data_IF_862524077347
#
_entry.id   IF_862524077347
#
_cell.length_a   1.000
_cell.length_b   1.000
_cell.length_c   1.000
_cell.angle_alpha   90.00
_cell.angle_beta   90.00
_cell.angle_gamma   90.00
#
_symmetry.space_group_name_H-M   'P 1'
#
loop_
_entity.id
_entity.type
_entity.pdbx_description
1 polymer ?
#
# COMPACT_ATOMS: atom_id res chain seq x y z
N UNK A 1 15.98 67.20 7.83
CA UNK A 1 16.91 66.51 8.67
C UNK A 1 17.16 65.61 7.65
N UNK A 2 18.50 65.75 7.05
CA UNK A 2 19.17 64.31 6.29
C UNK A 2 18.33 63.56 5.53
N UNK A 3 18.49 63.70 4.33
CA UNK A 3 20.18 63.46 3.26
C UNK A 3 20.72 62.35 3.32
N UNK A 4 20.16 61.28 2.44
CA UNK A 4 21.82 60.08 1.71
C UNK A 4 22.85 60.94 1.01
N UNK A 5 23.98 60.29 0.78
CA UNK A 5 24.76 58.78 0.15
C UNK A 5 25.56 58.67 1.52
N UNK A 6 26.04 57.73 1.34
CA UNK A 6 27.50 57.20 0.80
C UNK A 6 27.83 55.31 0.63
N UNK A 7 28.52 55.27 -0.48
CA UNK A 7 29.28 53.82 -1.16
C UNK A 7 30.51 54.25 -0.38
N UNK A 8 30.87 52.82 0.03
CA UNK A 8 32.48 52.33 0.17
C UNK A 8 32.45 51.39 -0.53
N UNK A 9 34.16 51.62 -1.39
CA UNK A 9 34.99 50.63 -2.10
C UNK A 9 35.67 50.11 -0.89
N UNK A 10 36.15 48.42 -1.19
CA UNK A 10 37.21 48.01 -0.89
C UNK A 10 37.19 46.86 -1.94
N UNK A 11 38.17 46.54 -2.96
CA UNK A 11 39.50 46.35 -3.36
C UNK A 11 40.03 45.16 -2.72
N UNK A 12 40.63 44.58 -3.34
CA UNK A 12 41.16 43.41 -3.01
C UNK A 12 41.64 41.87 -4.49
N UNK A 13 42.43 42.09 -5.36
CA UNK A 13 42.75 41.20 -6.32
C UNK A 13 42.69 39.49 -6.12
N UNK A 14 43.09 39.10 -7.17
CA UNK A 14 43.59 37.98 -6.93
C UNK A 14 43.05 36.78 -8.38
N UNK A 15 44.22 36.64 -9.31
CA UNK A 15 44.88 35.82 -10.14
C UNK A 15 44.17 34.12 -9.62
N UNK A 16 44.00 33.54 -10.75
CA UNK A 16 44.83 32.21 -11.22
C UNK A 16 43.31 30.89 -11.78
N UNK A 17 43.86 30.77 -12.95
CA UNK A 17 42.90 29.11 -12.94
C UNK A 17 43.55 28.45 -13.19
N UNK A 18 43.35 27.32 -12.25
CA UNK A 18 43.38 25.71 -12.61
C UNK A 18 42.17 24.68 -12.35
N UNK A 19 41.68 23.97 -13.48
CA UNK A 19 42.09 22.50 -13.11
C UNK A 19 41.28 21.60 -12.94
N UNK A 20 40.40 21.25 -13.46
CA UNK A 20 38.98 20.23 -13.10
C UNK A 20 39.74 18.66 -12.96
N UNK A 21 38.65 18.56 -12.13
CA UNK A 21 38.26 16.95 -11.72
C UNK A 21 36.90 16.76 -11.18
N UNK A 22 36.10 16.66 -12.25
CA UNK A 22 34.39 16.22 -11.83
C UNK A 22 34.34 14.67 -11.55
N UNK A 23 34.50 15.11 -9.29
CA UNK A 23 33.71 13.76 -9.14
C UNK A 23 32.68 13.22 -9.78
N UNK A 24 32.97 11.88 -10.03
CA UNK A 24 31.17 11.47 -10.33
C UNK A 24 30.19 11.37 -8.93
N UNK A 25 29.21 11.87 -8.81
CA UNK A 25 28.71 11.30 -7.46
C UNK A 25 27.77 9.99 -7.92
N UNK A 26 28.21 9.03 -7.01
CA UNK A 26 28.00 7.90 -6.85
C UNK A 26 26.51 7.98 -5.67
N UNK A 27 25.71 8.60 -5.76
CA UNK A 27 24.58 8.94 -5.14
C UNK A 27 23.33 8.31 -5.37
N UNK A 28 23.67 7.93 -6.56
CA UNK A 28 22.22 7.15 -7.22
C UNK A 28 21.97 6.01 -6.92
N UNK A 29 23.11 5.15 -7.30
CA UNK A 29 23.43 3.64 -6.95
C UNK A 29 22.73 3.04 -6.03
N UNK A 30 22.60 3.40 -4.89
CA UNK A 30 22.17 3.10 -3.49
C UNK A 30 20.88 2.98 -3.92
N UNK A 31 19.71 3.76 -4.19
CA UNK A 31 18.17 3.73 -4.25
C UNK A 31 17.81 2.65 -5.11
N UNK A 32 18.28 2.30 -6.15
CA UNK A 32 17.74 1.39 -7.25
C UNK A 32 18.03 -0.05 -6.37
N UNK A 33 19.10 -0.27 -5.88
CA UNK A 33 19.63 -1.64 -5.10
C UNK A 33 18.45 -1.57 -4.18
N UNK A 34 17.93 -0.74 -3.47
CA UNK A 34 16.95 -0.65 -2.34
C UNK A 34 15.82 -0.93 -2.83
N UNK A 35 15.27 -0.71 -3.74
CA UNK A 35 14.28 -0.70 -4.46
C UNK A 35 13.85 -2.11 -4.92
N UNK A 36 15.10 -2.55 -5.57
CA UNK A 36 15.18 -3.86 -6.31
C UNK A 36 14.98 -5.58 -4.84
N UNK A 37 15.79 -4.32 -4.05
CA UNK A 37 15.71 -5.97 -2.66
C UNK A 37 14.44 -5.70 -1.92
N UNK A 38 13.66 -4.94 -2.05
CA UNK A 38 12.77 -4.51 -1.49
C UNK A 38 11.08 -5.52 -2.26
N UNK A 39 11.40 -5.08 -3.75
CA UNK A 39 10.59 -5.19 -4.63
C UNK A 39 10.55 -7.30 -4.51
N UNK A 40 12.28 -7.93 -4.31
CA UNK A 40 12.20 -9.15 -4.13
C UNK A 40 11.44 -9.48 -3.08
N UNK A 41 11.82 -8.74 -1.76
CA UNK A 41 11.11 -9.20 -0.83
C UNK A 41 9.06 -9.26 -0.86
N UNK A 42 8.68 -7.93 -1.52
CA UNK A 42 7.60 -8.32 -1.74
C UNK A 42 6.83 -9.43 -2.48
N UNK A 43 7.67 -9.84 -3.74
CA UNK A 43 7.41 -11.52 -4.52
C UNK A 43 7.39 -12.22 -3.37
N UNK A 44 8.47 -12.64 -2.61
CA UNK A 44 8.37 -13.58 -1.13
C UNK A 44 7.13 -13.95 -0.73
N UNK A 45 6.53 -12.18 -0.17
CA UNK A 45 5.62 -12.34 0.87
C UNK A 45 4.30 -12.55 0.10
N UNK A 46 4.13 -12.06 -1.37
CA UNK A 46 3.11 -12.48 -2.20
C UNK A 46 3.16 -14.24 -2.12
N UNK A 47 4.11 -15.18 -2.73
CA UNK A 47 4.26 -15.82 -2.88
C UNK A 47 3.66 -17.45 -1.33
N UNK A 48 4.21 -16.11 -0.36
CA UNK A 48 4.00 -17.43 1.25
C UNK A 48 2.22 -16.73 1.58
N UNK A 49 2.04 -15.57 0.77
CA UNK A 49 -0.17 -15.73 1.00
C UNK A 49 -0.73 -17.42 0.58
N UNK A 50 -0.11 -17.98 -0.15
CA UNK A 50 -0.60 -18.95 -0.72
C UNK A 50 -0.53 -19.96 0.57
N UNK A 51 0.35 -20.07 1.15
CA UNK A 51 0.82 -20.74 2.07
C UNK A 51 0.05 -20.32 3.81
N UNK A 52 -1.04 -20.80 4.18
CA UNK A 52 -1.72 -20.84 5.46
C UNK A 52 -1.11 -20.41 6.56
N UNK A 53 -0.24 -20.98 6.54
CA UNK A 53 0.75 -21.32 7.70
C UNK A 53 1.84 -19.64 7.57
N UNK A 54 2.16 -19.24 6.67
CA UNK A 54 3.02 -17.79 6.38
C UNK A 54 1.76 -16.92 6.21
N UNK A 55 0.76 -17.17 5.82
CA UNK A 55 -0.43 -15.84 5.22
C UNK A 55 -0.40 -15.14 6.30
N UNK A 56 -0.59 -15.16 7.41
CA UNK A 56 -1.08 -14.08 8.35
C UNK A 56 -0.08 -13.37 8.96
N UNK A 57 1.76 -13.29 8.86
CA UNK A 57 2.45 -12.80 8.79
C UNK A 57 2.72 -11.84 7.09
N UNK A 58 2.37 -12.47 6.22
CA UNK A 58 2.58 -12.15 4.76
C UNK A 58 1.31 -10.92 4.70
N UNK A 59 0.53 -10.79 4.94
CA UNK A 59 -0.64 -10.19 4.80
C UNK A 59 -0.69 -9.00 5.86
N UNK A 60 0.12 -9.19 7.12
CA UNK A 60 0.39 -8.11 8.04
C UNK A 60 1.61 -7.21 7.66
N UNK A 61 2.56 -8.01 6.52
CA UNK A 61 4.09 -6.67 6.16
C UNK A 61 3.47 -6.34 4.82
N UNK A 62 3.00 -6.81 4.00
CA UNK A 62 2.52 -6.18 2.93
C UNK A 62 1.08 -5.53 3.20
N UNK A 63 0.38 -5.13 4.19
CA UNK A 63 -0.67 -4.19 4.29
C UNK A 63 -0.13 -3.06 4.48
N UNK A 64 1.45 -2.79 5.19
CA UNK A 64 2.12 -1.64 6.13
C UNK A 64 3.00 -1.61 4.57
N UNK A 65 3.33 -2.15 3.75
CA UNK A 65 4.14 -1.84 2.45
C UNK A 65 3.27 -1.47 1.29
N UNK A 66 2.30 -1.77 1.06
CA UNK A 66 1.21 -1.54 0.04
C UNK A 66 1.36 -0.02 -0.77
N UNK A 67 1.45 1.00 0.25
CA UNK A 67 2.47 2.64 -0.20
C UNK A 67 3.40 2.48 -1.13
N UNK A 68 4.32 1.95 -0.76
CA UNK A 68 6.28 1.41 -1.39
C UNK A 68 6.22 1.21 -2.52
N UNK A 69 4.68 0.14 -3.12
CA UNK A 69 5.19 -0.84 -4.54
C UNK A 69 3.89 0.11 -5.23
N UNK A 70 3.87 0.87 -6.52
CA UNK A 70 3.06 1.45 -7.19
C UNK A 70 2.65 -0.04 -8.27
N UNK A 71 3.33 -0.92 -8.35
CA UNK A 71 3.20 -1.98 -8.85
C UNK A 71 2.37 -3.84 -8.53
N UNK A 72 1.96 -3.21 -7.03
CA UNK A 72 1.99 -4.15 -6.39
C UNK A 72 0.28 -4.86 -6.22
N UNK A 73 -0.26 -3.79 -6.79
CA UNK A 73 -1.47 -4.38 -7.24
C UNK A 73 -1.61 -5.30 -8.50
N UNK A 74 -0.87 -5.21 -9.49
CA UNK A 74 -0.58 -6.15 -10.76
C UNK A 74 0.03 -7.15 -10.28
N UNK A 75 0.90 -6.96 -9.39
CA UNK A 75 1.59 -8.17 -8.53
C UNK A 75 0.37 -9.48 -7.81
N UNK A 76 -0.11 -9.27 -7.18
CA UNK A 76 -1.40 -9.66 -6.40
C UNK A 76 -2.45 -10.25 -7.30
N UNK A 77 -2.46 -9.15 -8.45
CA UNK A 77 -3.93 -9.77 -9.11
C UNK A 77 -3.20 -10.95 -9.94
N UNK A 78 -1.92 -10.67 -10.37
CA UNK A 78 -1.35 -11.64 -11.88
C UNK A 78 -0.84 -12.88 -11.28
N UNK A 79 -0.66 -13.33 -9.93
CA UNK A 79 0.23 -13.85 -9.14
C UNK A 79 -1.07 -15.11 -8.71
N UNK A 80 -0.20 -16.23 -9.08
CA UNK A 80 -1.17 -17.60 -9.04
C UNK A 80 -2.08 -17.95 -7.15
N UNK A 81 -2.82 -18.00 -7.37
CA UNK A 81 -4.10 -18.45 -6.15
C UNK A 81 -3.96 -16.65 -5.11
N UNK A 82 -3.28 -16.05 -5.61
CA UNK A 82 -3.03 -14.83 -4.84
C UNK A 82 -4.52 -14.11 -3.74
N UNK A 83 -4.96 -13.61 -4.95
CA UNK A 83 -6.65 -13.38 -5.01
C UNK A 83 -7.55 -14.18 -4.24
N UNK A 84 -7.07 -15.34 -4.79
CA UNK A 84 -8.20 -16.63 -3.95
C UNK A 84 -7.89 -16.80 -2.64
N UNK A 85 -6.64 -16.92 -2.22
CA UNK A 85 -5.99 -16.64 -1.12
C UNK A 85 -6.32 -15.58 0.09
N UNK A 86 -6.76 -14.42 -0.57
CA UNK A 86 -7.16 -13.27 0.20
C UNK A 86 -8.44 -13.23 0.02
N UNK A 87 -9.51 -14.02 -0.65
CA UNK A 87 -10.72 -14.04 -0.68
C UNK A 87 -11.02 -15.32 0.26
N UNK A 88 -10.09 -16.31 0.72
CA UNK A 88 -10.56 -17.01 1.75
C UNK A 88 -10.48 -16.57 3.41
N UNK A 89 -9.73 -15.72 3.44
CA UNK A 89 -9.65 -14.29 4.57
C UNK A 89 -11.29 -13.90 4.52
N UNK A 90 -11.40 -13.22 3.62
CA UNK A 90 -12.70 -12.59 3.54
C UNK A 90 -14.14 -14.13 4.03
N UNK A 91 -14.19 -14.52 3.52
CA UNK A 91 -15.15 -16.24 3.64
C UNK A 91 -14.87 -16.98 4.90
N UNK A 92 -13.60 -16.83 5.57
CA UNK A 92 -13.12 -17.76 6.88
C UNK A 92 -13.73 -16.15 8.14
N UNK A 93 -13.83 -15.41 8.10
CA UNK A 93 -15.12 -14.96 8.82
C UNK A 93 -16.26 -14.57 9.25
N UNK A 94 -17.20 -15.34 7.84
CA UNK A 94 -18.75 -15.27 7.79
C UNK A 94 -19.30 -16.14 8.73
N UNK A 95 -18.98 -17.17 9.32
CA UNK A 95 -19.61 -18.17 10.26
C UNK A 95 -19.24 -17.37 11.74
N UNK A 96 -19.10 -16.26 11.94
CA UNK A 96 -18.79 -15.44 13.00
C UNK A 96 -19.52 -14.21 12.72
N UNK A 97 -19.89 -13.46 11.78
CA UNK A 97 -20.96 -12.21 11.98
C UNK A 97 -22.19 -12.51 12.32
N UNK A 98 -22.49 -13.86 12.48
CA UNK A 98 -23.96 -14.02 13.41
C UNK A 98 -24.35 -15.56 13.76
N UNK A 99 -23.67 -15.84 15.65
CA UNK A 99 -23.47 -14.84 16.15
C UNK A 99 -22.12 -14.04 15.76
N UNK A 100 -22.44 -12.57 16.19
CA UNK A 100 -21.44 -11.28 16.19
C UNK A 100 -20.46 -11.76 17.50
N UNK A 101 -19.59 -12.58 16.80
CA UNK A 101 -18.14 -13.22 18.32
C UNK A 101 -17.03 -13.60 17.12
N UNK A 102 -16.27 -12.36 16.13
CA UNK A 102 -15.29 -12.07 16.02
C UNK A 102 -14.64 -11.79 16.64
N UNK A 103 -12.96 -12.62 17.00
CA UNK A 103 -12.31 -11.93 18.18
C UNK A 103 -11.08 -11.01 17.34
N UNK A 104 -10.40 -9.76 18.01
CA UNK A 104 -10.04 -8.20 17.87
C UNK A 104 -8.43 -9.45 16.63
N UNK A 105 -8.10 -10.56 16.74
CA UNK A 105 -6.65 -11.11 16.21
C UNK A 105 -7.53 -11.48 14.65
N UNK A 106 -8.80 -11.56 14.41
CA UNK A 106 -9.62 -12.13 13.83
C UNK A 106 -10.19 -11.17 12.25
N UNK A 107 -10.44 -10.11 13.21
CA UNK A 107 -10.87 -8.72 12.31
C UNK A 107 -9.39 -7.98 11.92
N UNK A 108 -8.61 -8.13 12.52
CA UNK A 108 -7.20 -7.55 12.18
C UNK A 108 -6.59 -8.25 10.90
N UNK A 109 -6.41 -9.62 11.00
CA UNK A 109 -6.39 -10.09 9.87
C UNK A 109 -7.13 -10.28 8.44
N UNK A 110 -8.48 -9.98 8.69
CA UNK A 110 -9.43 -9.94 7.68
C UNK A 110 -9.21 -8.98 7.02
N UNK A 111 -8.77 -7.36 8.18
CA UNK A 111 -8.65 -5.92 7.79
C UNK A 111 -7.49 -5.79 6.79
N UNK A 112 -6.38 -6.54 7.08
CA UNK A 112 -5.17 -6.55 6.76
C UNK A 112 -5.28 -7.49 4.68
N UNK A 113 -6.24 -8.45 4.71
CA UNK A 113 -6.58 -8.69 3.43
C UNK A 113 -7.58 -7.85 3.17
N UNK A 114 -8.21 -7.14 3.43
CA UNK A 114 -8.83 -5.78 2.79
C UNK A 114 -8.14 -4.85 2.43
N UNK A 115 -7.05 -4.59 3.14
CA UNK A 115 -6.26 -3.39 2.65
C UNK A 115 -5.38 -3.88 1.43
N UNK A 116 -5.24 -5.23 1.25
CA UNK A 116 -4.46 -5.36 0.09
C UNK A 116 -6.04 -5.71 -1.27
N UNK A 117 -6.84 -5.76 -1.10
CA UNK A 117 -7.42 -5.66 -2.25
C UNK A 117 -7.98 -4.22 -2.44
N UNK A 118 -8.00 -3.38 -1.28
CA UNK A 118 -8.29 -1.40 -1.26
C UNK A 118 -6.88 -1.29 -2.67
N UNK A 119 -5.98 -2.25 -2.45
CA UNK A 119 -4.40 -1.56 -3.64
C UNK A 119 -5.25 -2.17 -4.62
N UNK A 120 -5.38 -3.22 -5.27
CA UNK A 120 -5.77 -3.90 -6.20
C UNK A 120 -7.06 -2.83 -6.92
N UNK A 121 -8.08 -2.67 -5.98
CA UNK A 121 -9.26 -2.01 -6.16
C UNK A 121 -9.02 -0.56 -6.66
N UNK A 122 -8.14 0.14 -6.17
CA UNK A 122 -7.33 1.59 -6.99
C UNK A 122 -6.11 1.86 -7.56
N UNK A 123 -5.92 0.76 -8.24
CA UNK A 123 -4.97 0.50 -9.33
C UNK A 123 -5.91 0.64 -10.86
N UNK A 124 -5.09 1.60 -11.58
CA UNK A 124 -6.20 1.79 -12.82
C UNK A 124 -6.21 -0.02 -13.61
N UNK A 125 -5.06 -0.55 -13.71
CA UNK A 125 -4.97 -1.99 -14.30
C UNK A 125 -5.76 -3.23 -14.11
N UNK A 126 -5.91 -3.19 -12.89
CA UNK A 126 -6.51 -4.17 -11.85
C UNK A 126 -8.20 -3.58 -11.68
N UNK A 127 -8.27 -2.50 -10.88
CA UNK A 127 -9.93 -1.91 -11.24
C UNK A 127 -10.79 -2.98 -11.81
N UNK A 128 -10.76 -2.34 -13.42
CA UNK A 128 -11.86 -3.22 -14.59
C UNK A 128 -11.90 -4.57 -14.09
N UNK A 129 -10.74 -5.24 -13.88
CA UNK A 129 -10.81 -7.17 -13.45
C UNK A 129 -11.11 -6.96 -12.19
N UNK A 130 -10.95 -6.45 -11.42
CA UNK A 130 -11.52 -6.69 -9.79
C UNK A 130 -12.96 -6.77 -9.85
N UNK A 131 -13.87 -5.68 -10.66
CA UNK A 131 -15.09 -5.30 -10.81
C UNK A 131 -15.35 -6.64 -11.66
N UNK A 132 -15.31 -6.92 -12.52
CA UNK A 132 -15.90 -8.00 -13.76
C UNK A 132 -15.22 -9.29 -12.94
N UNK A 133 -14.49 -9.28 -12.46
CA UNK A 133 -14.68 -10.66 -11.36
C UNK A 133 -15.49 -10.62 -10.20
N UNK A 134 -16.55 -9.42 -9.81
CA UNK A 134 -17.31 -9.71 -8.62
C UNK A 134 -17.16 -9.80 -7.30
N UNK A 135 -15.68 -9.66 -7.35
CA UNK A 135 -15.43 -9.71 -6.03
C UNK A 135 -15.71 -8.70 -4.95
N UNK A 136 -15.87 -7.46 -5.30
CA UNK A 136 -17.11 -6.30 -4.35
C UNK A 136 -18.36 -6.70 -3.66
N UNK A 137 -18.84 -8.03 -4.51
CA UNK A 137 -20.23 -8.95 -3.67
C UNK A 137 -19.74 -9.83 -2.42
N UNK A 138 -18.23 -10.15 -1.90
CA UNK A 138 -17.75 -10.32 -0.94
C UNK A 138 -18.02 -9.81 0.43
N UNK A 139 -17.88 -8.38 -0.30
CA UNK A 139 -17.88 -7.43 1.20
C UNK A 139 -19.20 -7.09 1.63
N UNK A 140 -20.14 -7.42 1.36
CA UNK A 140 -21.67 -6.90 1.21
C UNK A 140 -21.95 -7.85 2.77
N UNK A 141 -21.72 -8.78 3.20
CA UNK A 141 -22.23 -9.37 4.42
C UNK A 141 -21.47 -8.49 5.41
N UNK A 142 -20.13 -7.88 5.40
CA UNK A 142 -20.02 -7.14 6.21
C UNK A 142 -20.48 -5.56 6.39
N UNK A 143 -20.87 -5.39 5.15
CA UNK A 143 -21.61 -3.72 5.14
C UNK A 143 -23.19 -4.15 6.20
N UNK A 144 -23.66 -5.16 5.96
CA UNK A 144 -24.82 -5.55 6.81
C UNK A 144 -24.88 -5.76 8.32
N UNK A 145 -23.76 -5.83 8.65
CA UNK A 145 -23.36 -6.10 10.09
C UNK A 145 -24.35 -4.99 11.27
N UNK A 146 -24.71 -5.27 11.68
CA UNK A 146 -25.44 -3.87 13.00
C UNK A 146 -24.84 -4.11 14.29
N UNK A 147 -23.90 -4.62 14.78
CA UNK A 147 -23.26 -4.91 15.96
C UNK A 147 -21.97 -3.73 15.58
N UNK A 148 -22.11 -3.01 16.92
CA UNK A 148 -21.37 -1.69 17.37
C UNK A 148 -20.28 -1.55 18.28
N UNK A 149 -19.81 -3.31 18.68
CA UNK A 149 -18.93 -3.07 18.44
C UNK A 149 -17.23 -2.69 17.75
N UNK A 150 -16.20 -2.76 18.24
CA UNK A 150 -14.92 -2.07 17.78
C UNK A 150 -14.60 -2.90 16.64
N UNK A 151 -14.19 -4.29 16.90
CA UNK A 151 -14.06 -5.42 15.54
C UNK A 151 -14.72 -4.91 14.22
N UNK A 152 -16.30 -5.12 14.46
CA UNK A 152 -17.18 -4.82 13.52
C UNK A 152 -17.20 -3.26 12.89
N UNK A 153 -17.01 -2.40 13.80
CA UNK A 153 -17.11 -1.05 13.22
C UNK A 153 -15.94 -0.88 12.45
N UNK A 154 -14.38 -1.68 12.88
CA UNK A 154 -13.40 -1.56 12.03
C UNK A 154 -13.43 -2.31 10.65
N UNK A 155 -14.07 -3.38 11.27
CA UNK A 155 -14.57 -4.29 9.95
C UNK A 155 -15.05 -3.40 8.46
N UNK A 156 -16.47 -3.21 8.70
CA UNK A 156 -17.19 -2.24 7.99
C UNK A 156 -16.40 -1.12 7.42
N UNK A 157 -15.86 0.05 8.24
CA UNK A 157 -15.14 1.02 7.95
C UNK A 157 -14.17 0.14 6.74
N UNK A 158 -12.82 -0.15 6.71
CA UNK A 158 -12.21 -0.78 6.11
C UNK A 158 -13.12 -1.29 5.07
N UNK A 159 -14.29 -2.28 5.10
CA UNK A 159 -14.47 -2.36 3.47
C UNK A 159 -15.53 -1.41 2.70
N UNK A 160 -15.87 -0.47 3.28
CA UNK A 160 -16.05 0.98 2.73
C UNK A 160 -15.04 1.33 2.23
N UNK A 161 -13.58 1.21 2.33
CA UNK A 161 -12.56 1.66 1.96
C UNK A 161 -12.22 1.24 0.74
N UNK A 162 -12.43 0.04 0.84
CA UNK A 162 -12.30 -0.92 -0.75
C UNK A 162 -13.20 -0.37 -1.86
N UNK A 163 -14.61 -0.26 -1.24
CA UNK A 163 -15.27 0.14 -2.11
C UNK A 163 -15.41 1.86 -2.46
N UNK A 164 -14.57 2.52 -1.66
CA UNK A 164 -14.35 3.95 -2.00
C UNK A 164 -13.65 3.99 -2.93
N UNK A 165 -12.61 3.03 -3.16
CA UNK A 165 -11.42 2.99 -3.92
C UNK A 165 -11.86 3.30 -5.47
N UNK A 166 -12.76 1.69 -5.03
CA UNK A 166 -13.06 1.63 -6.52
C UNK A 166 -14.14 2.47 -7.26
N UNK A 167 -15.04 3.33 -6.16
CA UNK A 167 -15.45 4.55 -6.92
C UNK A 167 -14.79 5.34 -7.28
N UNK A 168 -13.41 6.20 -6.66
CA UNK A 168 -12.52 6.98 -6.77
C UNK A 168 -12.41 6.67 -7.97
N UNK A 169 -11.94 5.82 -8.44
CA UNK A 169 -10.96 5.72 -10.04
C UNK A 169 -12.05 5.69 -11.14
N UNK A 170 -13.69 5.66 -10.90
CA UNK A 170 -14.20 6.00 -12.12
C UNK A 170 -14.26 7.27 -12.54
N UNK A 171 -13.44 7.90 -12.12
CA UNK A 171 -13.48 9.31 -12.80
C UNK A 171 -12.02 9.97 -13.26
#
# INVERSE_FOLDING_TARGET
>A
MTNLPQFSIGAGGGFGGFGGVASPSLAGAGASANNDRNMQSAEQLVLDLSNPELRENALLELSKKRELFQDLAPLLWNSCATIAALLQEIISIYPVLSPPTPTPALSNRVCNALALLQCVASHPDTRMLFLNAHIPLYLYPFLNTTSKSRPFEYLRLTSLGVIGALVKGMT
#
